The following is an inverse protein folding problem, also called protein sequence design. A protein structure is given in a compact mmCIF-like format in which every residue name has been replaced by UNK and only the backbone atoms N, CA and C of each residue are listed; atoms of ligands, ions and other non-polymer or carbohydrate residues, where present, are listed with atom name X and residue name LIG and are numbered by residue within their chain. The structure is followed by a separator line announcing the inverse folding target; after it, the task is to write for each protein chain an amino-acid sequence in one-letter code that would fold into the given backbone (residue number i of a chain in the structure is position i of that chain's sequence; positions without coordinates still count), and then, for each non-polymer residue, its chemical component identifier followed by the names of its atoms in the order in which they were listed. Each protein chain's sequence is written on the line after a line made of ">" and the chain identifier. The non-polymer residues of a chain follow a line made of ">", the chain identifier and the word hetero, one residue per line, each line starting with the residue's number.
data_IF_653028021429
#
_entry.id   IF_653028021429
#
_cell.length_a   1.000
_cell.length_b   1.000
_cell.length_c   1.000
_cell.angle_alpha   90.00
_cell.angle_beta   90.00
_cell.angle_gamma   90.00
#
_symmetry.space_group_name_H-M   'P 1'
#
loop_
_entity.id
_entity.type
_entity.pdbx_description
1 polymer ?
#
# COMPACT_ATOMS: atom_id res chain seq x y z
N UNK A 1 24.99 -61.54 28.14
CA UNK A 1 25.48 -59.96 28.86
C UNK A 1 26.02 -58.81 28.47
N UNK A 2 25.88 -57.50 28.26
CA UNK A 2 24.74 -57.25 28.90
C UNK A 2 24.57 -55.38 28.16
N UNK A 3 22.55 -55.75 28.21
CA UNK A 3 21.75 -54.42 28.61
C UNK A 3 21.76 -53.18 27.80
N UNK A 4 20.77 -52.89 27.14
CA UNK A 4 20.05 -51.99 26.53
C UNK A 4 20.18 -50.26 27.47
N UNK A 5 20.05 -49.32 26.39
CA UNK A 5 19.72 -48.17 27.04
C UNK A 5 19.19 -46.99 25.35
N UNK A 6 18.01 -46.90 25.38
CA UNK A 6 17.81 -45.94 23.97
C UNK A 6 18.10 -44.59 24.22
N UNK A 7 17.90 -44.73 23.60
CA UNK A 7 18.26 -42.98 22.77
C UNK A 7 17.49 -42.69 21.35
N UNK A 8 16.37 -42.27 21.55
CA UNK A 8 15.37 -41.85 20.32
C UNK A 8 15.37 -40.86 19.84
N UNK A 9 16.72 -40.77 18.81
CA UNK A 9 16.93 -39.21 18.22
C UNK A 9 15.29 -39.43 17.41
N UNK A 10 14.61 -38.22 17.86
CA UNK A 10 13.83 -37.83 16.50
C UNK A 10 14.80 -37.41 15.43
N UNK A 11 14.79 -37.00 14.42
CA UNK A 11 14.49 -36.43 13.49
C UNK A 11 14.20 -36.10 12.40
N UNK A 12 12.72 -35.36 12.52
CA UNK A 12 12.48 -34.32 11.79
C UNK A 12 12.40 -34.70 10.39
N UNK A 13 11.18 -34.95 10.11
CA UNK A 13 10.26 -34.75 8.64
C UNK A 13 10.09 -33.19 8.58
N UNK A 14 11.47 -32.58 7.56
CA UNK A 14 11.28 -31.67 6.97
C UNK A 14 10.17 -31.84 5.75
N UNK A 15 9.06 -31.43 5.76
CA UNK A 15 8.38 -31.06 4.87
C UNK A 15 8.77 -30.03 4.25
N UNK A 16 8.95 -29.97 3.01
CA UNK A 16 9.12 -29.18 2.07
C UNK A 16 7.88 -28.04 2.08
N UNK A 17 7.69 -27.07 2.78
CA UNK A 17 6.96 -25.97 2.00
C UNK A 17 7.81 -25.24 0.64
N UNK A 18 6.78 -25.91 -0.26
CA UNK A 18 6.90 -25.01 -1.59
C UNK A 18 6.14 -23.94 -1.34
N UNK A 19 6.95 -22.79 -0.77
CA UNK A 19 6.22 -21.66 -1.25
C UNK A 19 6.40 -21.58 -3.01
N UNK A 20 5.09 -21.28 -3.46
CA UNK A 20 4.41 -20.80 -4.51
C UNK A 20 4.47 -19.59 -4.53
N UNK A 21 5.62 -18.87 -4.85
CA UNK A 21 5.89 -17.35 -5.25
C UNK A 21 5.31 -17.11 -6.70
N UNK A 22 3.85 -17.03 -6.15
CA UNK A 22 3.09 -16.10 -7.32
C UNK A 22 3.84 -15.00 -7.53
N UNK A 23 4.08 -15.63 -8.97
CA UNK A 23 5.04 -14.21 -9.59
C UNK A 23 3.51 -13.08 -9.96
N UNK A 24 3.56 -11.91 -8.51
CA UNK A 24 3.07 -10.58 -8.59
C UNK A 24 3.60 -10.26 -9.68
N UNK A 25 2.22 -9.94 -10.92
CA UNK A 25 3.02 -9.42 -12.25
C UNK A 25 3.62 -8.61 -11.60
N UNK A 26 4.92 -7.91 -11.97
CA UNK A 26 5.42 -6.50 -11.88
C UNK A 26 4.70 -5.57 -13.21
N UNK A 27 4.28 -4.60 -12.52
CA UNK A 27 3.23 -3.75 -13.12
C UNK A 27 4.41 -2.91 -13.88
N UNK A 28 4.77 -2.67 -15.22
CA UNK A 28 5.53 -1.85 -16.00
C UNK A 28 5.39 -0.25 -15.13
N UNK A 29 6.52 0.42 -14.70
CA UNK A 29 6.62 1.59 -14.39
C UNK A 29 5.79 2.77 -15.18
N UNK A 30 5.20 3.11 -14.31
CA UNK A 30 4.03 4.37 -15.10
C UNK A 30 5.06 5.37 -15.67
N UNK A 31 5.30 6.16 -17.12
CA UNK A 31 6.01 6.64 -17.62
C UNK A 31 6.01 8.38 -16.49
N UNK A 32 4.86 8.93 -16.16
CA UNK A 32 4.47 9.96 -15.76
C UNK A 32 5.01 9.98 -14.29
N UNK A 33 4.94 8.66 -13.79
CA UNK A 33 5.63 8.75 -12.43
C UNK A 33 7.22 8.72 -12.31
N UNK A 34 7.36 8.34 -13.13
CA UNK A 34 9.53 8.50 -13.34
C UNK A 34 9.95 9.39 -14.15
N UNK A 35 8.89 10.49 -14.89
CA UNK A 35 9.18 11.63 -15.16
C UNK A 35 9.29 12.38 -14.23
N UNK A 36 8.10 12.31 -12.92
CA UNK A 36 7.86 13.41 -12.00
C UNK A 36 8.85 13.11 -11.18
N UNK A 37 9.77 11.65 -10.94
CA UNK A 37 11.01 11.57 -9.95
C UNK A 37 11.67 13.03 -9.49
N UNK A 38 12.80 13.53 -10.90
CA UNK A 38 13.54 14.56 -10.64
C UNK A 38 12.52 15.69 -10.06
N UNK A 39 11.46 16.01 -10.42
CA UNK A 39 10.82 16.97 -9.63
C UNK A 39 10.52 16.96 -8.40
N UNK A 40 10.37 15.96 -7.83
CA UNK A 40 10.12 15.47 -6.58
C UNK A 40 10.82 15.76 -5.54
N UNK A 41 11.70 15.21 -5.85
CA UNK A 41 13.24 15.19 -5.61
C UNK A 41 13.80 16.90 -5.16
N UNK A 42 13.35 17.70 -5.72
CA UNK A 42 13.45 19.31 -6.25
C UNK A 42 12.51 19.97 -5.17
N UNK A 43 11.36 19.26 -5.11
CA UNK A 43 10.34 20.13 -4.25
C UNK A 43 10.42 19.25 -2.69
N UNK A 44 10.68 18.55 -2.82
CA UNK A 44 11.22 17.95 -1.31
C UNK A 44 12.08 18.41 -0.64
N UNK A 45 13.02 19.25 -1.10
CA UNK A 45 14.32 19.64 -0.28
C UNK A 45 13.32 21.20 -0.60
N UNK A 46 12.59 21.92 -1.14
CA UNK A 46 12.62 23.37 -1.31
C UNK A 46 11.23 24.19 -0.91
N UNK A 47 10.18 22.96 -0.28
CA UNK A 47 8.63 23.76 0.00
C UNK A 47 8.37 22.66 1.18
N UNK A 48 7.08 22.92 2.24
CA UNK A 48 6.70 21.92 3.07
C UNK A 48 5.48 21.81 2.27
N UNK A 49 5.51 20.53 1.67
CA UNK A 49 3.85 19.62 1.98
C UNK A 49 3.15 19.57 2.50
N UNK A 50 1.97 19.63 2.79
CA UNK A 50 1.03 19.00 3.36
C UNK A 50 0.07 17.81 2.14
N UNK A 51 0.30 16.90 2.90
CA UNK A 51 -0.75 15.77 1.81
C UNK A 51 -2.19 16.09 2.36
N UNK A 52 -3.17 16.03 1.06
CA UNK A 52 -4.56 16.66 1.55
C UNK A 52 -5.21 15.54 1.48
N UNK A 53 -5.08 14.06 1.04
CA UNK A 53 -5.47 12.67 1.06
C UNK A 53 -4.60 11.79 2.42
N UNK A 54 -5.18 11.21 3.01
CA UNK A 54 -4.46 10.24 3.92
C UNK A 54 -4.36 8.56 3.59
N UNK A 55 -5.03 8.73 2.21
CA UNK A 55 -4.75 7.33 1.47
C UNK A 55 -5.68 6.24 2.44
N UNK A 56 -6.91 6.72 3.15
CA UNK A 56 -7.05 5.87 4.27
C UNK A 56 -9.07 6.20 3.99
N UNK A 57 -9.29 7.77 4.40
CA UNK A 57 -10.73 7.86 4.20
C UNK A 57 -10.69 9.09 4.37
N UNK A 58 -11.84 9.57 3.98
CA UNK A 58 -12.22 11.54 3.64
C UNK A 58 -11.99 12.73 4.76
N UNK A 59 -11.01 11.87 6.24
CA UNK A 59 -11.23 12.89 7.14
C UNK A 59 -10.41 14.01 6.47
N UNK A 60 -11.13 15.36 6.56
CA UNK A 60 -10.60 16.77 6.00
C UNK A 60 -11.76 16.91 5.00
N UNK A 61 -12.20 16.37 4.18
CA UNK A 61 -13.14 16.46 3.26
C UNK A 61 -14.69 16.68 3.25
N UNK A 62 -15.50 17.57 3.06
CA UNK A 62 -16.88 17.49 2.79
C UNK A 62 -17.09 17.54 1.36
N UNK A 63 -18.94 17.82 1.15
CA UNK A 63 -19.26 17.76 -0.08
C UNK A 63 -19.99 16.60 -0.27
N UNK A 64 -19.91 15.83 -1.44
CA UNK A 64 -20.83 14.51 -1.70
C UNK A 64 -19.64 13.39 -1.60
N UNK A 65 -19.62 13.18 -0.09
CA UNK A 65 -18.74 11.93 0.34
C UNK A 65 -19.29 10.52 -0.14
N UNK A 66 -20.45 10.60 -0.09
CA UNK A 66 -20.76 9.29 -1.12
C UNK A 66 -20.82 8.97 -1.88
N UNK A 67 -20.13 10.36 -2.70
CA UNK A 67 -20.02 10.00 -4.65
C UNK A 67 -18.42 9.32 -4.78
N UNK A 68 -17.90 9.11 -3.18
CA UNK A 68 -16.74 8.73 -3.68
C UNK A 68 -16.43 7.76 -2.78
N UNK A 69 -15.20 6.98 -2.63
CA UNK A 69 -14.67 5.50 -1.81
C UNK A 69 -13.17 5.49 -2.27
N UNK A 70 -12.58 4.70 -1.02
CA UNK A 70 -11.06 4.60 -0.38
C UNK A 70 -11.01 3.53 -1.60
N UNK A 71 -10.25 2.50 -2.41
CA UNK A 71 -10.15 1.77 -2.29
C UNK A 71 -8.23 1.59 -2.55
N UNK A 72 -7.27 0.34 -2.17
CA UNK A 72 -6.10 0.32 -2.07
C UNK A 72 -5.58 1.84 -1.84
N UNK A 73 -5.46 2.52 -1.35
CA UNK A 73 -5.22 3.50 -0.96
C UNK A 73 -5.29 4.67 -2.12
N UNK A 74 -6.49 4.63 -3.27
CA UNK A 74 -7.03 5.45 -3.64
C UNK A 74 -7.65 6.27 -3.29
N UNK A 75 -8.31 7.50 -4.04
CA UNK A 75 -9.59 8.15 -3.69
C UNK A 75 -10.54 7.63 -5.61
N UNK A 76 -11.69 6.99 -5.09
CA UNK A 76 -12.44 6.99 -6.37
C UNK A 76 -13.40 7.31 -6.60
N UNK A 77 -14.04 8.28 -7.28
CA UNK A 77 -15.13 8.78 -7.82
C UNK A 77 -16.01 8.13 -8.50
N UNK A 78 -16.94 7.78 -7.56
CA UNK A 78 -18.34 6.90 -8.45
C UNK A 78 -18.65 7.45 -9.40
N UNK A 79 -19.20 6.83 -10.41
CA UNK A 79 -20.35 6.90 -11.06
C UNK A 79 -21.50 8.06 -10.66
N UNK A 80 -21.25 9.36 -11.20
CA UNK A 80 -22.57 10.16 -10.40
C UNK A 80 -21.96 11.25 -9.27
N UNK A 81 -20.76 10.58 -8.97
CA UNK A 81 -20.01 11.73 -7.94
C UNK A 81 -19.93 13.30 -8.18
N UNK A 82 -20.24 13.91 -7.15
CA UNK A 82 -20.37 15.64 -7.23
C UNK A 82 -19.10 15.99 -6.54
N UNK A 83 -19.52 17.42 -6.27
CA UNK A 83 -17.89 17.86 -5.53
C UNK A 83 -17.38 17.50 -4.34
N UNK A 84 -16.08 16.71 -3.96
CA UNK A 84 -15.47 16.85 -3.05
C UNK A 84 -14.60 17.75 -2.55
N UNK A 85 -14.64 18.60 -1.66
CA UNK A 85 -13.66 19.99 -0.98
C UNK A 85 -13.44 19.86 0.16
N UNK A 86 -12.31 20.15 0.48
CA UNK A 86 -11.37 19.99 1.55
C UNK A 86 -12.55 20.97 2.51
N UNK A 87 -12.15 20.51 4.02
CA UNK A 87 -12.44 21.39 5.05
C UNK A 87 -11.84 22.76 5.47
N UNK A 88 -10.56 22.91 5.34
CA UNK A 88 -9.84 23.40 5.56
C UNK A 88 -9.71 24.52 3.92
N UNK A 89 -9.78 25.79 4.17
CA UNK A 89 -9.32 26.61 3.33
C UNK A 89 -7.59 26.97 2.81
N UNK A 90 -7.66 27.02 1.61
CA UNK A 90 -5.67 27.86 1.31
C UNK A 90 -5.90 28.72 0.83
N UNK A 91 -5.48 29.92 1.19
CA UNK A 91 -5.36 31.24 0.11
C UNK A 91 -3.73 31.72 0.21
#
# INVERSE_FOLDING_TARGET
>A
MNSRLHIRIASLVLAGLATVAGAAAQEKPDPNRVAAQRTLAILQESAAWQDLFNGTDLSGWKGDTAGYEIQDGVLICKKGGKNLITEKQFG
#
